data_IF_561602943113
#
_entry.id   IF_561602943113
#
_cell.length_a   1.000
_cell.length_b   1.000
_cell.length_c   1.000
_cell.angle_alpha   90.00
_cell.angle_beta   90.00
_cell.angle_gamma   90.00
#
_symmetry.space_group_name_H-M   'P 1'
#
loop_
_entity.id
_entity.type
_entity.pdbx_description
1 polymer ?
#
# COMPACT_ATOMS: atom_id res chain seq x y z
N UNK A 1 20.22 -4.10 -66.27
CA UNK A 1 19.33 -5.64 -64.69
C UNK A 1 19.96 -4.39 -63.52
N UNK A 2 18.55 -3.98 -63.07
CA UNK A 2 18.88 -3.18 -62.01
C UNK A 2 17.95 -3.77 -60.87
N UNK A 3 18.95 -4.14 -59.59
CA UNK A 3 18.45 -5.03 -58.44
C UNK A 3 18.19 -4.21 -57.33
N UNK A 4 16.85 -4.17 -56.65
CA UNK A 4 16.11 -3.21 -55.90
C UNK A 4 16.37 -4.23 -54.65
N UNK A 5 17.19 -3.44 -53.61
CA UNK A 5 17.10 -4.30 -52.08
C UNK A 5 15.68 -3.67 -51.54
N UNK A 6 14.78 -4.25 -51.08
CA UNK A 6 14.02 -3.48 -50.23
C UNK A 6 14.47 -4.10 -48.76
N UNK A 7 14.70 -2.76 -48.34
CA UNK A 7 15.05 -2.88 -46.52
C UNK A 7 13.77 -2.65 -46.13
N UNK A 8 13.53 -4.18 -45.39
CA UNK A 8 12.68 -4.16 -43.93
C UNK A 8 12.69 -3.11 -42.93
N UNK A 9 12.00 -2.11 -42.72
CA UNK A 9 11.48 -1.24 -41.30
C UNK A 9 10.83 -2.23 -40.77
N UNK A 10 11.22 -2.80 -39.47
CA UNK A 10 10.82 -2.95 -38.40
C UNK A 10 10.72 -1.91 -37.76
N UNK A 11 9.45 -1.47 -37.35
CA UNK A 11 9.04 -0.28 -36.46
C UNK A 11 8.78 -1.75 -35.08
N UNK A 12 9.70 -1.30 -34.29
CA UNK A 12 9.35 -2.18 -32.85
C UNK A 12 8.62 -0.83 -31.93
N UNK A 13 7.26 -1.17 -32.17
CA UNK A 13 5.97 -0.71 -30.73
C UNK A 13 6.82 -0.78 -29.86
N UNK A 14 7.40 0.51 -29.31
CA UNK A 14 7.44 0.43 -27.82
C UNK A 14 6.42 1.06 -27.32
N UNK A 15 5.50 0.05 -26.72
CA UNK A 15 4.66 0.94 -25.73
C UNK A 15 5.06 1.36 -24.52
N UNK A 16 5.45 2.65 -24.57
CA UNK A 16 6.00 3.13 -23.21
C UNK A 16 4.11 3.48 -22.58
N UNK A 17 4.11 2.64 -21.44
CA UNK A 17 3.25 3.05 -20.25
C UNK A 17 3.78 4.19 -19.83
N UNK A 18 2.60 5.14 -19.86
CA UNK A 18 2.68 6.34 -19.38
C UNK A 18 2.67 6.24 -17.62
N UNK A 19 3.45 6.91 -17.22
CA UNK A 19 3.64 6.52 -15.56
C UNK A 19 1.98 7.39 -15.08
N UNK A 20 0.96 6.57 -15.23
CA UNK A 20 -0.11 7.03 -14.15
C UNK A 20 0.78 8.35 -12.95
N UNK A 21 0.10 9.63 -12.52
CA UNK A 21 0.40 10.27 -11.50
C UNK A 21 -0.20 9.29 -10.35
N UNK A 22 0.73 8.54 -9.46
CA UNK A 22 0.22 8.26 -8.19
C UNK A 22 -0.40 9.36 -7.25
N UNK A 23 -1.60 8.93 -6.69
CA UNK A 23 -2.78 9.62 -5.76
C UNK A 23 -2.12 10.47 -4.89
N UNK A 24 -1.61 11.36 -4.63
CA UNK A 24 -0.97 12.09 -3.58
C UNK A 24 -2.51 12.26 -2.11
N UNK A 25 -1.61 11.27 -1.09
CA UNK A 25 -2.18 11.30 0.26
C UNK A 25 -1.78 12.08 0.97
N UNK A 26 -2.65 13.36 1.72
CA UNK A 26 -1.81 13.92 2.72
C UNK A 26 -2.90 14.34 4.19
N UNK A 27 -3.69 13.34 4.25
CA UNK A 27 -4.45 13.40 5.21
C UNK A 27 -4.75 11.93 5.43
N UNK A 28 -5.44 11.20 6.85
CA UNK A 28 -5.94 9.84 7.21
C UNK A 28 -6.99 10.84 7.81
N UNK A 29 -8.56 10.07 7.06
CA UNK A 29 -9.71 10.39 7.90
C UNK A 29 -10.12 9.45 8.87
N UNK A 30 -10.76 10.05 9.97
CA UNK A 30 -10.95 9.25 11.49
C UNK A 30 -11.63 8.32 11.02
N UNK A 31 -12.59 7.86 10.21
CA UNK A 31 -13.32 6.73 9.62
C UNK A 31 -13.67 7.01 7.83
N UNK A 32 -14.04 6.04 7.71
CA UNK A 32 -14.41 5.97 6.51
C UNK A 32 -15.26 6.85 5.65
N UNK A 33 -14.99 7.72 5.12
CA UNK A 33 -15.81 8.93 4.61
C UNK A 33 -16.61 8.62 3.08
N UNK A 34 -15.56 8.18 1.94
CA UNK A 34 -15.48 8.12 0.68
C UNK A 34 -14.70 7.15 0.08
N UNK A 35 -15.06 6.50 -1.11
CA UNK A 35 -14.57 5.55 -1.86
C UNK A 35 -13.26 5.97 -1.78
N UNK A 36 -11.84 4.84 -1.49
CA UNK A 36 -10.49 5.41 -1.88
C UNK A 36 -9.83 6.54 -1.17
N UNK A 37 -10.76 6.59 -0.06
CA UNK A 37 -10.18 8.06 0.84
C UNK A 37 -9.24 6.84 2.06
N UNK A 38 -7.99 7.25 1.81
CA UNK A 38 -7.16 6.26 2.98
C UNK A 38 -7.83 7.01 4.74
N UNK A 39 -7.79 6.13 5.94
CA UNK A 39 -8.58 6.75 6.88
C UNK A 39 -7.94 5.81 7.98
N UNK A 40 -8.06 6.04 9.45
CA UNK A 40 -7.57 5.51 10.51
C UNK A 40 -8.59 4.46 10.67
N UNK A 41 -8.54 2.86 10.06
CA UNK A 41 -8.65 1.73 10.03
C UNK A 41 -9.44 0.92 11.40
N UNK A 42 -8.12 1.30 12.26
CA UNK A 42 -8.07 0.51 13.47
C UNK A 42 -6.59 0.90 14.50
N UNK A 43 -6.62 2.30 15.07
CA UNK A 43 -6.04 2.51 15.99
C UNK A 43 -5.88 2.82 17.03
N UNK A 44 -5.41 2.13 17.98
CA UNK A 44 -5.78 1.59 19.59
C UNK A 44 -4.68 2.26 20.59
N UNK A 45 -5.09 2.69 21.96
CA UNK A 45 -4.35 2.93 22.84
C UNK A 45 -3.32 4.28 22.67
N UNK A 46 -1.73 3.68 22.48
CA UNK A 46 -0.55 4.65 22.11
C UNK A 46 -0.35 4.28 20.69
N UNK A 47 -1.01 3.58 20.26
CA UNK A 47 -0.84 3.78 18.49
C UNK A 47 -1.32 4.76 17.67
N UNK A 48 -0.39 5.40 16.77
CA UNK A 48 -0.98 6.55 15.90
C UNK A 48 -0.47 6.70 14.45
N UNK A 49 -0.96 6.74 13.76
CA UNK A 49 -0.76 7.11 12.16
C UNK A 49 -1.00 8.34 11.83
N UNK A 50 0.20 9.12 11.02
CA UNK A 50 0.27 10.24 10.59
C UNK A 50 0.99 10.10 9.29
N UNK A 51 0.83 11.09 8.18
CA UNK A 51 1.94 11.48 7.26
C UNK A 51 2.60 12.23 7.28
N UNK A 52 4.23 12.58 7.05
CA UNK A 52 5.03 13.10 7.76
C UNK A 52 5.95 13.91 6.43
N UNK A 53 6.51 14.57 6.83
CA UNK A 53 7.78 15.28 5.58
C UNK A 53 9.11 14.49 6.31
N UNK A 54 9.75 13.66 5.29
CA UNK A 54 11.26 13.33 5.63
C UNK A 54 12.29 14.11 5.61
N UNK A 55 12.03 15.23 5.19
CA UNK A 55 12.71 16.27 4.56
C UNK A 55 14.06 16.64 6.20
N UNK A 56 15.36 16.53 5.86
CA UNK A 56 16.36 16.62 6.85
C UNK A 56 16.29 15.35 7.55
N UNK A 57 15.11 13.97 7.58
CA UNK A 57 15.55 12.97 9.12
C UNK A 57 16.84 12.38 8.76
N UNK A 58 17.64 12.63 7.36
CA UNK A 58 19.09 12.23 6.99
C UNK A 58 18.77 10.38 6.87
N UNK A 59 20.25 9.73 7.10
CA UNK A 59 20.11 8.09 6.65
C UNK A 59 19.00 7.92 5.34
N UNK A 60 18.93 6.56 5.28
CA UNK A 60 18.68 6.14 4.49
C UNK A 60 16.96 6.66 4.52
N UNK A 61 16.29 6.20 5.83
CA UNK A 61 15.20 6.97 6.13
C UNK A 61 14.57 8.26 4.82
N UNK A 62 15.23 9.36 4.80
CA UNK A 62 15.47 10.45 3.69
C UNK A 62 15.97 10.12 2.14
N UNK A 63 17.23 9.28 2.32
CA UNK A 63 17.74 9.70 1.11
C UNK A 63 17.59 8.30 0.21
N UNK A 64 17.43 7.67 0.51
CA UNK A 64 16.40 5.68 -0.49
C UNK A 64 15.12 5.73 -0.14
N UNK A 65 14.31 6.88 0.13
CA UNK A 65 12.39 6.98 -0.04
C UNK A 65 12.12 6.29 -1.48
N UNK A 66 11.37 5.54 -1.35
CA UNK A 66 10.68 4.92 -2.42
C UNK A 66 9.53 6.48 -3.68
N UNK A 67 9.63 7.40 -2.70
CA UNK A 67 8.59 8.55 -3.60
C UNK A 67 9.24 9.80 -2.88
N UNK A 68 8.89 11.06 -3.34
CA UNK A 68 9.64 12.08 -3.11
C UNK A 68 9.44 12.50 -1.58
N UNK A 69 10.06 13.22 -0.52
CA UNK A 69 9.64 14.11 0.65
C UNK A 69 8.79 13.52 1.50
N UNK A 70 7.87 12.41 1.24
CA UNK A 70 6.94 12.12 2.75
C UNK A 70 6.67 10.24 2.90
N UNK A 71 6.13 10.21 3.66
CA UNK A 71 5.70 8.71 4.39
C UNK A 71 4.57 8.61 5.08
N UNK A 72 3.34 7.90 5.07
CA UNK A 72 2.88 7.36 6.27
C UNK A 72 3.60 6.92 7.44
N UNK A 73 3.02 7.23 8.50
CA UNK A 73 4.02 7.05 9.46
C UNK A 73 3.14 6.13 10.47
N UNK A 74 3.50 4.86 11.15
CA UNK A 74 2.73 4.09 12.32
C UNK A 74 3.50 3.83 13.12
N UNK A 75 2.83 4.24 14.35
CA UNK A 75 3.40 4.06 15.39
C UNK A 75 3.05 2.78 16.38
N UNK A 76 3.64 2.02 17.69
CA UNK A 76 2.87 1.27 18.25
C UNK A 76 3.34 1.80 19.88
N UNK A 77 2.73 1.96 21.13
CA UNK A 77 3.45 1.88 22.20
C UNK A 77 3.78 0.50 23.07
N UNK A 78 4.37 0.60 24.15
CA UNK A 78 4.61 -0.19 24.84
C UNK A 78 4.16 -1.35 25.76
N UNK A 79 2.56 -1.50 24.86
CA UNK A 79 1.01 -2.46 25.56
C UNK A 79 1.34 -3.70 24.50
N UNK A 80 0.89 -4.44 24.66
CA UNK A 80 -0.06 -5.30 23.91
C UNK A 80 -1.23 -5.31 22.97
N UNK A 81 -2.03 -4.02 23.22
CA UNK A 81 -3.57 -3.31 23.11
C UNK A 81 -2.70 -2.51 22.11
N UNK A 82 -1.77 -1.92 22.49
CA UNK A 82 -1.21 -1.03 21.10
C UNK A 82 -1.52 -1.29 19.43
N UNK A 83 -2.08 -0.55 19.10
CA UNK A 83 -2.18 -0.60 17.46
C UNK A 83 -2.49 0.53 16.25
N UNK A 84 -1.64 0.67 15.20
CA UNK A 84 -2.10 1.41 14.53
C UNK A 84 -2.31 0.85 12.68
N UNK A 85 -3.09 1.01 12.77
CA UNK A 85 -3.40 0.88 11.18
C UNK A 85 -4.33 1.63 10.45
N UNK A 86 -4.22 2.16 9.08
CA UNK A 86 -5.18 2.44 7.95
C UNK A 86 -5.05 1.71 6.61
N UNK A 87 -6.26 2.33 6.06
CA UNK A 87 -6.71 1.73 5.12
C UNK A 87 -7.95 2.56 4.44
N UNK A 88 -7.92 1.29 3.57
CA UNK A 88 -8.77 2.25 2.13
C UNK A 88 -10.06 1.43 1.83
N UNK A 89 -10.83 1.65 1.43
CA UNK A 89 -12.12 0.89 1.25
C UNK A 89 -12.92 1.31 -0.53
N UNK A 90 -13.56 0.55 -0.81
CA UNK A 90 -14.32 1.48 -1.83
C UNK A 90 -15.92 0.21 -1.41
N UNK A 91 -17.00 1.10 -1.88
CA UNK A 91 -18.32 0.55 -2.16
C UNK A 91 -18.49 -0.67 -3.17
N UNK A 92 -18.46 -1.17 -2.99
CA UNK A 92 -18.60 -2.82 -3.88
C UNK A 92 -17.34 -3.24 -4.10
N UNK A 93 -16.47 -2.70 -3.29
CA UNK A 93 -14.89 -3.37 -3.71
C UNK A 93 -14.24 -3.22 -4.59
N UNK A 94 -12.93 -4.33 -4.82
CA UNK A 94 -11.98 -3.83 -5.93
C UNK A 94 -12.23 -5.33 -6.78
N UNK A 95 -13.43 -5.66 -7.10
CA UNK A 95 -13.22 -7.00 -7.79
C UNK A 95 -13.45 -8.03 -6.96
N UNK A 96 -13.21 -9.21 -7.42
CA UNK A 96 -13.12 -10.77 -6.76
C UNK A 96 -11.92 -11.26 -6.68
N UNK A 97 -11.74 -11.69 -5.53
CA UNK A 97 -10.10 -12.71 -5.80
C UNK A 97 -9.81 -13.31 -7.11
N UNK A 98 -11.38 -14.26 -7.49
CA UNK A 98 -10.41 -14.60 -8.75
C UNK A 98 -10.57 -13.38 -10.08
N UNK A 99 -10.83 -11.96 -9.63
CA UNK A 99 -10.67 -11.31 -10.69
C UNK A 99 -9.27 -10.84 -10.07
N UNK A 100 -8.97 -10.90 -9.31
CA UNK A 100 -7.29 -10.32 -8.79
C UNK A 100 -6.16 -11.99 -9.87
N UNK A 101 -6.78 -12.97 -9.77
CA UNK A 101 -5.70 -14.03 -10.04
C UNK A 101 -5.91 -14.37 -11.35
N UNK A 102 -6.82 -13.97 -12.57
CA UNK A 102 -7.20 -14.42 -13.25
C UNK A 102 -6.41 -13.14 -14.56
N UNK A 103 -6.51 -12.18 -13.75
CA UNK A 103 -6.08 -10.89 -14.57
C UNK A 103 -4.66 -10.20 -14.42
N UNK A 104 -3.64 -11.13 -13.64
CA UNK A 104 -2.52 -11.10 -13.44
C UNK A 104 -2.26 -9.96 -12.75
N UNK A 105 -3.61 -9.59 -10.86
CA UNK A 105 -3.31 -8.72 -10.29
C UNK A 105 -1.83 -8.90 -9.62
N UNK A 106 -1.60 -7.75 -9.01
CA UNK A 106 -0.49 -7.10 -7.98
C UNK A 106 -0.81 -6.11 -7.03
N UNK A 107 0.17 -6.06 -5.62
CA UNK A 107 -0.26 -5.77 -4.89
C UNK A 107 1.27 -5.06 -4.60
N UNK A 108 1.83 -3.99 -4.16
CA UNK A 108 2.98 -3.66 -3.78
C UNK A 108 3.09 -2.54 -2.78
N UNK A 109 4.08 -2.17 -1.71
CA UNK A 109 4.16 -1.45 -0.87
C UNK A 109 5.53 -1.51 -0.72
N UNK A 110 5.68 0.27 -0.19
CA UNK A 110 7.68 0.39 -0.23
C UNK A 110 7.01 0.37 1.87
N UNK A 111 8.10 0.00 2.42
CA UNK A 111 8.10 -0.07 3.56
C UNK A 111 9.56 -0.09 4.53
N UNK A 112 9.75 1.24 5.62
CA UNK A 112 10.34 1.04 6.39
C UNK A 112 10.51 1.03 7.90
N UNK A 113 11.30 -0.09 8.56
CA UNK A 113 11.59 -0.46 10.13
C UNK A 113 12.49 0.64 10.45
N UNK A 114 12.00 1.65 11.03
CA UNK A 114 13.15 2.42 12.82
C UNK A 114 13.39 1.24 13.47
N UNK A 115 14.95 1.25 13.86
CA UNK A 115 15.64 0.91 14.98
C UNK A 115 15.60 1.38 15.94
N UNK A 116 15.11 3.05 15.92
CA UNK A 116 14.72 3.58 17.04
C UNK A 116 13.82 3.14 18.12
N UNK A 117 14.14 2.76 19.33
CA UNK A 117 13.04 1.76 20.00
C UNK A 117 12.27 1.02 20.00
N UNK A 118 12.22 -0.10 18.65
CA UNK A 118 12.24 -1.11 18.47
C UNK A 118 12.04 -2.27 19.69
N UNK A 119 11.11 -2.84 20.19
CA UNK A 119 10.99 -3.60 21.02
C UNK A 119 10.27 -4.97 20.79
N UNK A 120 10.09 -5.25 19.01
CA UNK A 120 10.33 -6.13 18.61
C UNK A 120 10.64 -6.84 16.96
N UNK A 121 11.75 -7.20 16.79
CA UNK A 121 12.88 -7.34 15.94
C UNK A 121 11.81 -8.34 14.66
N UNK A 122 11.04 -8.59 14.68
CA UNK A 122 9.91 -9.32 13.99
C UNK A 122 9.05 -8.36 12.67
N UNK A 123 8.59 -7.15 13.95
CA UNK A 123 7.52 -6.57 13.57
C UNK A 123 7.70 -5.91 12.58
N UNK A 124 6.98 -5.09 11.51
CA UNK A 124 7.07 -4.53 10.98
C UNK A 124 5.57 -3.90 10.06
N UNK A 125 5.67 -2.94 9.20
CA UNK A 125 4.23 -2.58 8.69
C UNK A 125 3.95 -3.90 8.17
N UNK A 126 2.90 -4.40 8.38
CA UNK A 126 2.02 -5.29 7.25
C UNK A 126 1.35 -5.27 5.79
N UNK A 127 1.33 -5.18 5.13
CA UNK A 127 -0.42 -5.11 4.80
C UNK A 127 -1.18 -6.25 4.68
N UNK A 128 -2.63 -6.14 3.75
CA UNK A 128 -3.28 -6.41 4.42
C UNK A 128 -4.99 -6.17 3.19
N UNK A 129 -5.24 -7.76 2.85
CA UNK A 129 -6.50 -7.13 2.10
C UNK A 129 -7.59 -8.32 2.58
N UNK A 130 -8.97 -7.39 2.74
CA UNK A 130 -9.55 -7.94 3.13
C UNK A 130 -11.14 -8.32 2.49
N UNK A 131 -11.34 -9.50 2.79
CA UNK A 131 -12.36 -10.26 0.90
C UNK A 131 -13.99 -10.41 2.31
N UNK A 132 -14.45 -10.21 1.68
CA UNK A 132 -16.03 -10.71 2.00
C UNK A 132 -16.86 -11.86 0.83
N UNK A 133 -16.87 -13.26 0.95
CA UNK A 133 -17.92 -13.92 0.27
C UNK A 133 -19.29 -14.03 0.99
N UNK A 134 -20.39 -13.61 -0.14
CA UNK A 134 -21.51 -13.53 0.09
C UNK A 134 -22.32 -14.71 -0.86
N UNK A 135 -21.83 -15.45 -1.59
CA UNK A 135 -22.44 -16.66 -2.01
C UNK A 135 -21.73 -18.13 -1.95
N UNK A 136 -21.38 -18.24 -0.20
CA UNK A 136 -20.55 -19.47 0.26
C UNK A 136 -21.66 -20.41 -0.18
N UNK A 137 -21.54 -21.37 -1.25
CA UNK A 137 -21.97 -22.07 -1.97
C UNK A 137 -21.47 -23.84 -1.51
N UNK A 138 -20.43 -23.94 -0.95
CA UNK A 138 -19.41 -25.13 -1.29
C UNK A 138 -19.61 -25.97 0.49
N UNK A 139 -20.02 -26.50 0.33
CA UNK A 139 -19.32 -27.64 1.01
C UNK A 139 -18.32 -28.49 1.76
N UNK A 140 -17.00 -27.99 1.10
CA UNK A 140 -16.16 -28.31 0.49
C UNK A 140 -14.86 -28.40 1.67
N UNK A 141 -14.71 -29.48 2.83
CA UNK A 141 -13.33 -29.12 3.13
C UNK A 141 -13.11 -28.64 4.07
N UNK A 142 -13.92 -28.62 5.15
CA UNK A 142 -14.09 -28.20 6.53
C UNK A 142 -14.96 -28.79 7.37
N UNK A 143 -15.21 -30.21 7.35
CA UNK A 143 -16.13 -30.46 8.10
C UNK A 143 -16.32 -30.11 9.51
N UNK A 144 -16.82 -28.79 9.69
CA UNK A 144 -17.75 -28.62 11.00
C UNK A 144 -18.78 -27.73 10.84
N UNK A 145 -20.17 -27.77 11.64
CA UNK A 145 -21.22 -27.50 11.78
C UNK A 145 -21.05 -26.00 12.75
N UNK A 146 -20.54 -25.09 11.68
CA UNK A 146 -20.64 -23.68 11.96
C UNK A 146 -21.21 -22.50 11.09
N UNK A 147 -21.64 -21.33 11.70
CA UNK A 147 -22.00 -20.35 10.82
C UNK A 147 -21.22 -20.17 9.53
N UNK A 148 -21.54 -20.28 8.32
CA UNK A 148 -20.71 -19.78 7.01
C UNK A 148 -20.27 -18.73 7.22
N UNK A 149 -19.01 -18.67 7.39
CA UNK A 149 -17.90 -17.30 7.57
C UNK A 149 -17.63 -17.41 6.52
N UNK A 150 -17.60 -16.32 5.70
CA UNK A 150 -17.25 -15.71 4.14
C UNK A 150 -16.27 -14.93 4.13
N UNK A 151 -16.35 -13.95 6.14
CA UNK A 151 -15.19 -12.82 6.47
C UNK A 151 -14.04 -13.16 6.56
N UNK A 152 -12.79 -12.61 5.88
CA UNK A 152 -11.51 -12.67 6.64
C UNK A 152 -10.69 -11.96 6.30
N UNK A 153 -9.52 -11.55 6.71
CA UNK A 153 -8.19 -10.51 6.18
C UNK A 153 -7.48 -11.36 6.44
N UNK A 154 -6.74 -11.70 4.85
CA UNK A 154 -5.52 -11.73 4.63
C UNK A 154 -4.12 -11.31 4.69
N UNK A 155 -3.16 -11.76 5.98
CA UNK A 155 -2.06 -10.46 5.91
C UNK A 155 -1.02 -11.26 5.45
N UNK A 156 -0.01 -10.17 5.13
CA UNK A 156 1.39 -10.43 4.55
C UNK A 156 1.72 -9.52 5.76
N UNK A 157 3.26 -9.88 6.38
CA UNK A 157 3.83 -9.92 6.95
C UNK A 157 5.19 -9.96 6.64
N UNK A 158 6.02 -8.68 7.02
CA UNK A 158 7.64 -9.08 6.38
C UNK A 158 7.96 -10.11 6.80
N UNK A 159 8.00 -10.66 8.12
CA UNK A 159 8.73 -11.70 8.81
C UNK A 159 8.90 -12.65 8.17
N UNK A 160 7.71 -13.02 7.66
CA UNK A 160 7.51 -14.29 6.97
C UNK A 160 7.72 -14.60 5.29
N UNK A 161 8.02 -13.47 5.34
CA UNK A 161 8.12 -13.03 3.37
C UNK A 161 9.78 -12.82 2.93
N UNK A 162 10.33 -12.61 4.57
CA UNK A 162 11.86 -12.62 3.77
C UNK A 162 12.99 -14.01 3.99
N UNK A 163 13.58 -14.10 3.43
CA UNK A 163 14.77 -14.90 3.17
C UNK A 163 13.45 -15.85 2.31
N UNK A 164 13.17 -17.26 3.46
CA UNK A 164 12.61 -18.36 3.44
C UNK A 164 11.39 -18.28 3.36
N UNK A 165 10.09 -17.92 2.73
CA UNK A 165 8.73 -18.51 3.08
C UNK A 165 8.64 -19.09 3.94
N UNK A 166 7.47 -18.44 4.62
CA UNK A 166 7.26 -19.10 6.41
C UNK A 166 8.20 -19.08 7.00
N UNK A 167 8.89 -19.17 7.07
CA UNK A 167 10.35 -18.96 8.41
C UNK A 167 10.16 -17.78 9.16
N UNK A 168 10.10 -17.51 10.52
CA UNK A 168 10.12 -16.18 10.88
C UNK A 168 11.70 -15.82 10.93
N UNK A 169 11.87 -14.44 10.10
CA UNK A 169 12.79 -13.84 10.32
C UNK A 169 12.93 -12.63 10.37
N UNK A 170 13.72 -11.77 11.26
CA UNK A 170 14.10 -10.95 11.75
C UNK A 170 13.95 -9.81 10.35
N UNK A 171 13.07 -8.65 11.09
CA UNK A 171 13.03 -7.75 9.98
C UNK A 171 14.43 -6.32 9.94
N UNK A 172 14.87 -6.09 8.64
CA UNK A 172 15.65 -5.33 8.48
C UNK A 172 15.09 -3.89 9.07
N UNK A 173 16.14 -3.21 9.73
CA UNK A 173 15.96 -1.67 10.57
C UNK A 173 16.52 -0.76 9.59
N UNK A 174 15.84 0.65 9.53
CA UNK A 174 16.84 1.56 8.80
C UNK A 174 16.99 1.74 7.36
N UNK A 175 16.56 0.86 6.61
CA UNK A 175 16.51 0.75 5.37
C UNK A 175 14.58 0.42 4.59
N UNK A 176 14.82 0.85 3.55
CA UNK A 176 13.54 0.45 2.59
C UNK A 176 13.43 -0.39 1.83
N UNK A 177 12.30 -1.10 2.26
CA UNK A 177 11.97 -2.51 1.15
C UNK A 177 10.74 -2.43 1.02
N UNK A 178 10.77 -2.89 -0.27
CA UNK A 178 9.72 -2.99 -1.11
C UNK A 178 9.24 -4.48 -1.45
N UNK A 179 8.07 -4.57 -0.69
CA UNK A 179 7.26 -5.99 -1.33
C UNK A 179 6.18 -5.77 -2.44
N UNK A 180 6.67 -6.69 -3.12
CA UNK A 180 5.50 -7.29 -4.34
C UNK A 180 4.97 -8.29 -4.47
N UNK A 181 3.91 -8.18 -4.14
CA UNK A 181 3.07 -9.78 -4.03
C UNK A 181 1.96 -9.75 -5.51
N UNK A 182 2.06 -10.95 -5.74
CA UNK A 182 0.70 -11.18 -7.02
C UNK A 182 0.02 -12.48 -6.10
N UNK A 183 -0.73 -13.42 -7.25
CA UNK A 183 -1.36 -14.57 -6.99
C UNK A 183 -0.01 -15.57 -6.23
N UNK A 184 0.71 -15.91 -7.15
CA UNK A 184 1.50 -16.93 -6.68
C UNK A 184 3.25 -16.26 -5.81
N UNK A 185 2.85 -15.28 -5.44
CA UNK A 185 4.00 -14.55 -4.57
C UNK A 185 3.78 -13.87 -3.41
N UNK A 186 4.56 -13.89 -2.44
CA UNK A 186 3.97 -13.09 -0.89
C UNK A 186 2.86 -14.33 -0.60
N UNK A 187 3.41 -14.59 1.00
CA UNK A 187 2.47 -15.70 1.76
C UNK A 187 1.59 -14.96 2.68
N UNK A 188 0.41 -15.12 2.80
CA UNK A 188 -0.64 -14.73 3.45
C UNK A 188 -1.58 -15.55 4.79
N UNK A 189 -1.38 -14.76 5.71
CA UNK A 189 -2.27 -16.06 6.95
C UNK A 189 -3.19 -15.48 7.08
N UNK A 190 -4.59 -15.69 7.43
CA UNK A 190 -5.70 -15.39 7.76
C UNK A 190 -6.24 -15.22 8.95
N UNK A 191 -7.10 -14.35 9.16
CA UNK A 191 -8.14 -14.21 10.57
C UNK A 191 -9.17 -15.55 10.59
N UNK A 192 -9.56 -16.63 9.40
CA UNK A 192 -9.98 -17.20 9.74
C UNK A 192 -11.44 -17.04 8.27
N UNK A 193 -11.50 -18.45 8.16
CA UNK A 193 -12.97 -18.24 6.84
C UNK A 193 -13.35 -19.69 6.63
N UNK A 194 -14.52 -19.60 5.84
CA UNK A 194 -15.02 -21.19 5.28
C UNK A 194 -14.71 -22.05 6.07
N UNK A 195 -15.11 -21.62 7.90
CA UNK A 195 -14.70 -22.96 9.17
C UNK A 195 -12.96 -22.86 9.18
N UNK A 196 -12.23 -22.45 8.83
CA UNK A 196 -10.92 -22.75 8.87
C UNK A 196 -10.73 -21.95 10.34
N UNK A 197 -9.64 -21.82 11.22
CA UNK A 197 -9.55 -21.37 12.24
C UNK A 197 -8.28 -20.01 12.03
N UNK A 198 -8.49 -19.04 12.84
CA UNK A 198 -7.57 -17.83 12.39
C UNK A 198 -6.19 -18.77 13.02
N UNK A 199 -5.43 -18.41 12.04
CA UNK A 199 -3.72 -19.03 12.44
C UNK A 199 -3.01 -17.45 13.14
N UNK A 200 -3.63 -16.92 13.71
CA UNK A 200 -3.19 -15.74 14.65
C UNK A 200 -1.76 -15.88 14.27
N UNK A 201 -1.20 -14.82 13.35
CA UNK A 201 0.25 -14.46 13.15
C UNK A 201 1.02 -16.07 12.96
N UNK A 202 0.77 -17.11 12.53
CA UNK A 202 1.62 -18.12 12.45
C UNK A 202 1.66 -17.92 10.96
N UNK A 203 2.94 -17.45 10.48
CA UNK A 203 3.37 -18.11 9.16
C UNK A 203 3.81 -19.14 8.64
N UNK A 204 4.12 -19.75 9.37
CA UNK A 204 4.35 -21.51 8.79
C UNK A 204 3.28 -22.20 8.21
N UNK A 205 2.06 -21.96 8.37
CA UNK A 205 0.80 -22.22 7.31
C UNK A 205 0.31 -20.74 7.07
N UNK A 206 1.16 -20.21 6.31
CA UNK A 206 0.91 -18.90 5.44
C UNK A 206 1.45 -19.28 4.00
N UNK A 207 -0.04 -18.74 3.10
CA UNK A 207 0.38 -19.53 1.68
C UNK A 207 -0.07 -18.21 0.96
N UNK A 208 0.10 -18.51 -0.48
CA UNK A 208 -0.09 -17.59 -1.70
C UNK A 208 -1.31 -17.40 -1.69
N UNK A 209 -1.72 -16.25 -2.39
CA UNK A 209 -3.08 -16.60 -2.73
C UNK A 209 -4.07 -17.12 -3.67
N UNK A 210 -2.77 -17.87 -4.53
CA UNK A 210 -3.44 -19.09 -5.12
C UNK A 210 -3.55 -19.89 -4.62
N UNK A 211 -2.85 -20.63 -3.77
CA UNK A 211 -2.70 -21.43 -2.93
C UNK A 211 -3.97 -21.90 -1.91
N UNK A 212 -3.98 -20.48 -1.51
CA UNK A 212 -5.64 -20.17 -0.89
C UNK A 212 -6.59 -20.93 -1.82
N UNK A 213 -6.47 -20.43 -2.68
CA UNK A 213 -7.73 -20.43 -3.84
C UNK A 213 -8.12 -21.96 -4.36
N UNK A 214 -6.61 -22.47 -4.05
CA UNK A 214 -6.53 -23.92 -4.33
C UNK A 214 -7.21 -24.78 -3.41
N UNK A 215 -6.88 -24.25 -2.28
CA UNK A 215 -7.51 -25.03 -0.84
C UNK A 215 -9.10 -25.04 -0.72
N UNK A 216 -9.20 -23.15 -1.08
CA UNK A 216 -10.73 -23.08 -0.81
C UNK A 216 -11.72 -22.95 -2.11
N UNK A 217 -10.86 -23.23 -3.17
CA UNK A 217 -11.83 -23.50 -4.33
C UNK A 217 -12.59 -22.13 -4.83
N UNK A 218 -13.76 -22.51 -5.57
CA UNK A 218 -14.62 -21.55 -6.06
C UNK A 218 -15.16 -20.40 -5.24
N UNK A 219 -15.47 -20.67 -3.78
CA UNK A 219 -15.92 -19.64 -2.52
C UNK A 219 -15.33 -18.89 -2.63
N UNK A 220 -13.53 -19.03 -2.33
CA UNK A 220 -12.58 -17.86 -2.50
C UNK A 220 -12.43 -17.32 -3.50
N UNK A 221 -12.42 -17.58 -4.65
CA UNK A 221 -12.20 -16.97 -6.25
C UNK A 221 -13.53 -16.04 -6.42
N UNK A 222 -14.83 -16.23 -6.06
CA UNK A 222 -15.95 -15.53 -5.51
C UNK A 222 -15.87 -14.59 -4.67
N UNK A 223 -14.93 -14.47 -3.68
CA UNK A 223 -14.71 -13.17 -2.38
C UNK A 223 -14.55 -11.85 -3.38
N UNK A 224 -15.43 -11.19 -2.61
CA UNK A 224 -14.95 -9.94 -3.41
C UNK A 224 -14.05 -9.03 -1.93
N UNK A 225 -12.98 -8.15 -3.17
CA UNK A 225 -12.00 -7.61 -1.91
C UNK A 225 -12.48 -6.14 -1.83
N UNK A 226 -12.62 -6.31 -0.63
CA UNK A 226 -13.07 -5.20 0.47
C UNK A 226 -12.20 -3.82 0.79
N UNK A 227 -11.10 -4.36 0.98
CA UNK A 227 -9.97 -3.77 1.55
C UNK A 227 -8.73 -3.56 1.38
N UNK A 228 -7.98 -2.70 1.22
CA UNK A 228 -6.68 -2.89 1.86
C UNK A 228 -6.61 -2.12 3.09
N UNK A 229 -5.55 -2.53 3.65
CA UNK A 229 -5.42 -1.68 4.85
C UNK A 229 -3.58 -1.28 5.15
N UNK A 230 -2.73 -1.32 5.85
CA UNK A 230 -1.17 -1.48 6.16
C UNK A 230 -1.44 -0.82 7.83
N UNK A 231 -0.86 -1.87 8.59
CA UNK A 231 -0.56 -1.41 9.99
C UNK A 231 0.55 -2.49 10.29
N UNK A 232 0.78 -1.65 11.77
CA UNK A 232 1.52 -2.71 12.76
C UNK A 232 0.11 -3.34 13.81
N UNK A 233 0.15 -4.42 14.02
CA UNK A 233 -0.77 -5.11 14.76
C UNK A 233 -0.35 -5.11 16.26
N UNK A 234 -1.24 -5.75 17.21
CA UNK A 234 -1.09 -5.71 18.66
C UNK A 234 -0.22 -6.85 18.87
N UNK A 235 0.67 -6.84 19.83
CA UNK A 235 1.38 -7.15 20.01
C UNK A 235 3.01 -7.24 19.87
N UNK A 236 2.93 -6.16 18.96
CA UNK A 236 4.08 -5.73 18.22
C UNK A 236 4.50 -4.28 19.00
N UNK A 237 4.93 -4.54 19.97
CA UNK A 237 5.37 -3.07 21.00
C UNK A 237 6.41 -2.07 20.32
N UNK A 238 6.06 -0.96 20.78
CA UNK A 238 7.28 0.40 20.39
C UNK A 238 7.67 0.23 18.92
N UNK A 239 7.02 0.20 18.07
CA UNK A 239 7.70 0.05 16.27
C UNK A 239 7.01 1.36 16.05
N UNK A 240 8.12 1.95 15.36
CA UNK A 240 8.06 2.76 14.33
C UNK A 240 8.30 2.43 13.24
N UNK A 241 7.35 2.14 12.09
CA UNK A 241 7.16 1.40 10.93
C UNK A 241 6.37 3.05 9.86
N UNK A 242 7.69 2.72 8.89
CA UNK A 242 6.63 3.81 7.16
C UNK A 242 6.36 3.01 6.31
N UNK A 243 5.36 3.74 6.01
CA UNK A 243 5.21 3.12 4.34
C UNK A 243 5.28 3.81 3.25
N UNK A 244 5.12 3.66 2.25
CA UNK A 244 5.00 4.89 0.74
C UNK A 244 5.21 3.88 -0.41
N UNK A 245 4.22 4.15 -1.47
CA UNK A 245 4.29 3.23 -2.67
C UNK A 245 3.53 2.62 -3.03
N UNK A 246 2.42 2.60 -2.12
CA UNK A 246 1.60 1.80 -2.54
C UNK A 246 0.64 1.39 -3.86
N UNK A 247 0.81 0.20 -4.46
CA UNK A 247 -0.09 0.11 -5.91
C UNK A 247 -1.02 -1.10 -5.38
N UNK A 248 -2.23 -1.32 -6.34
CA UNK A 248 -2.88 -2.34 -6.46
C UNK A 248 -3.45 -2.09 -7.62
N UNK A 249 -3.14 -3.55 -8.32
CA UNK A 249 -3.69 -3.84 -9.68
C UNK A 249 -5.35 -5.20 -9.55
N UNK A 250 -6.27 -4.72 -10.29
CA UNK A 250 -7.30 -6.21 -10.32
C UNK A 250 -8.03 -5.88 -11.31
N UNK A 251 -7.87 -6.30 -12.35
CA UNK A 251 -9.01 -6.38 -13.28
C UNK A 251 -8.46 -4.52 -14.03
N UNK A 252 -9.56 -3.94 -13.92
CA UNK A 252 -9.97 -2.46 -14.50
C UNK A 252 -9.77 -1.74 -13.19
N UNK A 253 -9.00 -2.20 -11.68
CA UNK A 253 -8.71 -1.36 -11.02
C UNK A 253 -7.25 -1.74 -10.98
N UNK A 254 -6.63 0.12 -11.12
CA UNK A 254 -5.37 0.19 -10.77
C UNK A 254 -5.24 1.59 -9.78
N UNK A 255 -4.65 1.14 -8.89
CA UNK A 255 -4.43 1.80 -7.62
C UNK A 255 -3.08 2.38 -7.57
N UNK A 256 -2.54 3.65 -7.27
CA UNK A 256 -1.33 3.83 -7.04
C UNK A 256 -1.26 5.19 -5.99
N UNK A 257 -0.62 5.39 -4.93
CA UNK A 257 -0.36 5.81 -3.80
C UNK A 257 0.77 6.61 -3.79
N UNK A 258 0.88 7.60 -2.99
CA UNK A 258 1.92 8.48 -2.83
C UNK A 258 1.48 9.39 -1.23
N UNK A 259 2.21 9.19 -0.25
CA UNK A 259 1.52 10.01 1.05
C UNK A 259 2.44 11.09 1.17
N UNK A 260 2.26 11.96 0.65
CA UNK A 260 3.22 13.46 1.00
C UNK A 260 2.39 14.18 2.26
N UNK A 261 3.17 14.89 2.98
CA UNK A 261 3.37 16.00 3.44
C UNK A 261 2.82 16.92 3.17
N UNK A 262 1.84 17.46 2.36
CA UNK A 262 1.42 18.73 1.56
C UNK A 262 0.99 19.64 2.85
N UNK A 263 2.12 20.16 3.63
CA UNK A 263 1.87 21.22 4.30
C UNK A 263 1.60 22.20 3.42
N UNK A 264 0.49 22.61 2.97
CA UNK A 264 0.30 24.00 2.10
C UNK A 264 1.31 25.11 2.59
N UNK A 265 2.33 25.29 1.67
CA UNK A 265 3.34 25.99 1.96
C UNK A 265 2.65 26.76 1.19
N UNK A 266 1.92 27.97 1.78
CA UNK A 266 1.34 29.81 1.28
C UNK A 266 2.11 29.83 0.31
N UNK A 267 1.89 29.87 -0.96
CA UNK A 267 3.12 30.11 -2.05
C UNK A 267 3.62 31.63 -1.73
N UNK A 268 5.38 32.06 -1.45
CA UNK A 268 4.87 33.40 -0.44
C UNK A 268 4.63 34.27 -1.60
N UNK A 269 3.53 35.56 -1.41
CA UNK A 269 3.24 36.45 -2.25
C UNK A 269 4.47 37.60 -2.10
N UNK A 270 5.87 36.89 -2.50
CA UNK A 270 7.33 37.27 -3.20
C UNK A 270 6.63 37.08 -5.07
N UNK A 271 5.93 35.62 -5.24
CA UNK A 271 6.09 35.34 -6.68
C UNK A 271 5.21 36.68 -7.25
N UNK A 272 4.20 37.03 -6.96
CA UNK A 272 2.72 38.22 -6.86
C UNK A 272 3.75 39.62 -6.87
N UNK A 273 4.33 39.82 -5.78
CA UNK A 273 5.46 41.20 -5.54
C UNK A 273 6.28 41.45 -6.58
N UNK A 274 7.04 40.05 -7.11
CA UNK A 274 7.91 40.04 -8.30
C UNK A 274 7.33 40.51 -9.04
N UNK A 275 5.92 39.60 -9.17
CA UNK A 275 5.14 40.22 -10.86
C UNK A 275 4.93 41.86 -10.88
N UNK A 276 4.44 42.31 -9.93
CA UNK A 276 4.13 43.12 -9.86
C UNK A 276 5.07 44.58 -9.67
N UNK A 277 6.42 43.95 -8.95
CA UNK A 277 7.31 45.30 -9.63
C UNK A 277 7.96 44.84 -10.90
N UNK A 278 7.83 43.79 -11.56
CA UNK A 278 8.87 44.04 -12.76
C UNK A 278 7.54 44.10 -13.75
N UNK A 279 6.69 44.38 -13.70
CA UNK A 279 5.47 44.95 -14.45
C UNK A 279 5.36 46.89 -14.10
N UNK A 280 5.69 47.12 -12.62
CA UNK A 280 5.92 48.64 -12.28
C UNK A 280 6.82 49.32 -13.05
N UNK A 281 8.49 48.08 -13.18
CA UNK A 281 9.21 48.97 -13.61
C UNK A 281 8.97 48.77 -15.42
N UNK A 282 8.71 47.93 -15.69
CA UNK A 282 8.66 48.07 -17.50
C UNK A 282 7.49 48.97 -17.61
N UNK A 283 6.34 49.68 -17.01
CA UNK A 283 5.50 50.73 -17.12
C UNK A 283 5.96 52.24 -17.36
N UNK A 284 6.99 52.13 -15.79
CA UNK A 284 8.27 53.34 -15.81
C UNK A 284 9.16 53.60 -16.77
N UNK A 285 9.05 52.38 -17.46
CA UNK A 285 10.37 52.27 -18.54
C UNK A 285 9.75 53.24 -19.98
N UNK A 286 8.14 52.38 -20.28
CA UNK A 286 7.49 52.89 -21.29
C UNK A 286 6.77 54.47 -21.33
N UNK A 287 6.97 54.94 -20.09
CA UNK A 287 6.24 56.24 -19.76
C UNK A 287 7.78 57.52 -19.92
N UNK A 288 9.29 56.73 -19.50
CA UNK A 288 9.95 57.51 -20.06
C UNK A 288 10.50 57.36 -21.90
N UNK A 289 9.80 56.88 -22.22
CA UNK A 289 10.35 57.03 -23.45
C UNK A 289 9.26 57.63 -24.38
N UNK A 290 8.29 57.88 -23.73
CA UNK A 290 7.57 59.04 -24.51
C UNK A 290 7.01 60.25 -23.83
N UNK A 291 7.80 60.83 -23.41
CA UNK A 291 7.88 61.85 -22.52
C UNK A 291 9.24 62.36 -22.82
#
# INVERSE_FOLDING_TARGET
>A
MKVKIAALLGVAGIVLASPGNAETVNAFDATFTTDDAWFLSDVRDNGTADIVDLTGEGGALENDQPLPTGAAKLTTGASNTDKAEVGITRTGGYGTVGDFLTTGGSLSYSYFKDSTGDLNAFAAAAIKITVLDTNISETANLAASGPNDGFTTFIYEPTWNLGTLGNSDAVPTDQWITADISGDSGTFWHTGIYNAGNLFGDGSDAFTLQDWSDLFGGDLLDATILGISIGVGTSNQGQTAFFDDVQFTSGSINLDYDFENTAVVPVPGAALFLLTGLAGLGAARLRRRNA
#
